data_IF_283106842547
#
_entry.id   IF_283106842547
#
_cell.length_a   1.000
_cell.length_b   1.000
_cell.length_c   1.000
_cell.angle_alpha   90.00
_cell.angle_beta   90.00
_cell.angle_gamma   90.00
#
_symmetry.space_group_name_H-M   'P 1'
#
loop_
_entity.id
_entity.type
_entity.pdbx_description
1 polymer ?
#
# COMPACT_ATOMS: atom_id res chain seq x y z
N UNK A 1 9.85 -12.38 13.64
CA UNK A 1 11.05 -12.38 14.19
C UNK A 1 11.80 -10.85 13.52
N UNK A 2 11.63 -9.61 13.85
CA UNK A 2 12.68 -8.59 13.03
C UNK A 2 13.55 -8.61 12.67
N UNK A 3 14.02 -8.14 11.64
CA UNK A 3 15.73 -8.00 11.30
C UNK A 3 16.05 -9.34 10.70
N UNK A 4 15.09 -10.43 10.48
CA UNK A 4 15.57 -11.71 9.84
C UNK A 4 14.42 -11.73 8.39
N UNK A 5 15.77 -11.50 7.82
CA UNK A 5 16.18 -12.24 6.10
C UNK A 5 15.46 -13.24 6.14
N UNK A 6 14.31 -13.87 5.14
CA UNK A 6 13.75 -15.06 4.55
C UNK A 6 14.75 -15.31 3.51
N UNK A 7 15.40 -16.31 3.33
CA UNK A 7 16.35 -16.42 2.71
C UNK A 7 15.79 -17.74 1.54
N UNK A 8 14.53 -18.49 1.59
CA UNK A 8 14.05 -18.99 0.72
C UNK A 8 12.59 -19.78 1.55
N UNK A 9 11.98 -21.17 0.89
CA UNK A 9 11.09 -21.90 1.57
C UNK A 9 11.47 -23.01 1.10
N UNK A 10 11.10 -24.05 1.89
CA UNK A 10 11.24 -25.91 1.47
C UNK A 10 10.02 -26.41 1.14
N UNK A 11 10.26 -27.17 0.18
CA UNK A 11 8.95 -28.18 -0.07
C UNK A 11 9.44 -29.56 0.10
N UNK A 12 8.30 -30.20 0.30
CA UNK A 12 8.23 -31.32 0.07
C UNK A 12 7.96 -32.13 -0.82
N UNK A 13 8.15 -33.78 -1.24
CA UNK A 13 8.11 -34.37 -2.52
C UNK A 13 6.77 -34.50 -3.14
N UNK A 14 5.89 -33.80 -1.93
CA UNK A 14 4.30 -33.78 -3.14
C UNK A 14 4.34 -31.71 -3.22
N UNK A 15 5.42 -30.97 -3.13
CA UNK A 15 5.43 -29.94 -3.37
C UNK A 15 4.85 -29.19 -2.92
N UNK A 16 4.18 -29.34 -1.66
CA UNK A 16 4.05 -28.46 -0.27
C UNK A 16 5.03 -28.12 0.65
N UNK A 17 4.85 -26.96 1.14
CA UNK A 17 5.61 -25.86 1.82
C UNK A 17 5.78 -26.94 2.99
N UNK A 18 7.10 -26.90 3.49
CA UNK A 18 7.88 -27.96 4.58
C UNK A 18 8.41 -26.73 5.76
N UNK A 19 8.56 -25.89 4.77
CA UNK A 19 9.74 -24.94 5.97
C UNK A 19 10.11 -23.44 5.74
N UNK A 20 10.53 -22.36 6.16
CA UNK A 20 11.60 -21.51 6.03
C UNK A 20 12.72 -21.33 6.39
N UNK A 21 13.36 -20.72 5.28
CA UNK A 21 14.95 -20.82 5.54
C UNK A 21 15.20 -19.16 5.57
N UNK A 22 15.99 -18.88 6.65
CA UNK A 22 16.76 -17.87 7.48
C UNK A 22 18.09 -18.24 7.81
N UNK A 23 18.86 -17.26 7.73
CA UNK A 23 20.31 -17.21 7.91
C UNK A 23 21.49 -18.69 8.24
N UNK A 24 20.92 -19.73 7.55
CA UNK A 24 21.58 -21.34 7.52
C UNK A 24 20.65 -22.36 8.51
N UNK A 25 19.72 -20.98 8.73
CA UNK A 25 18.40 -22.11 9.75
C UNK A 25 17.34 -22.60 9.00
N UNK A 26 16.82 -23.85 8.97
CA UNK A 26 15.17 -23.87 8.61
C UNK A 26 14.24 -23.55 10.03
N UNK A 27 13.12 -23.18 10.07
CA UNK A 27 12.04 -23.52 10.87
C UNK A 27 10.49 -24.36 10.09
N UNK A 28 10.48 -25.21 10.57
CA UNK A 28 9.54 -26.11 9.95
C UNK A 28 8.38 -25.80 9.80
N UNK A 29 7.35 -25.72 9.26
CA UNK A 29 5.39 -25.34 9.15
C UNK A 29 4.78 -25.89 8.11
N UNK A 30 3.94 -26.38 8.48
CA UNK A 30 2.92 -27.28 8.03
C UNK A 30 1.80 -26.42 6.51
N UNK A 31 2.14 -25.22 6.73
CA UNK A 31 1.64 -23.81 6.17
C UNK A 31 2.45 -23.30 6.05
N UNK A 32 2.18 -21.72 5.39
CA UNK A 32 3.08 -20.40 5.24
C UNK A 32 2.23 -19.25 4.70
N UNK A 33 1.84 -18.05 5.39
CA UNK A 33 1.35 -17.08 5.29
C UNK A 33 2.13 -16.04 4.81
N UNK A 34 2.26 -15.48 3.72
CA UNK A 34 3.29 -14.24 3.53
C UNK A 34 2.81 -12.69 2.70
N UNK A 35 3.44 -11.67 2.55
CA UNK A 35 2.65 -10.72 1.67
C UNK A 35 3.67 -11.08 0.30
N UNK A 36 3.00 -10.38 -0.82
CA UNK A 36 4.09 -10.43 -2.34
C UNK A 36 5.13 -10.69 -2.03
N UNK A 37 5.43 -9.82 -1.11
CA UNK A 37 7.48 -9.41 -0.85
C UNK A 37 8.37 -10.10 -0.79
N UNK A 38 7.74 -11.56 -0.14
CA UNK A 38 8.69 -12.75 0.23
C UNK A 38 8.62 -13.59 -1.18
N UNK A 39 8.13 -13.54 -2.11
CA UNK A 39 7.54 -14.95 -3.29
C UNK A 39 7.71 -13.83 -4.68
N UNK A 40 7.71 -12.59 -4.81
CA UNK A 40 7.90 -11.92 -6.05
C UNK A 40 9.27 -12.14 -7.12
N UNK A 41 10.04 -12.07 -6.34
CA UNK A 41 11.50 -12.37 -6.93
C UNK A 41 11.78 -13.69 -6.65
N UNK A 42 11.51 -14.73 -6.13
CA UNK A 42 11.58 -16.12 -5.91
C UNK A 42 10.81 -17.28 -6.44
N UNK A 43 9.76 -16.83 -6.55
CA UNK A 43 8.53 -17.74 -6.82
C UNK A 43 7.68 -17.16 -7.61
N UNK A 44 8.30 -15.80 -8.86
CA UNK A 44 7.67 -15.25 -9.71
C UNK A 44 6.11 -16.20 -9.53
N UNK A 45 5.84 -17.00 -9.64
CA UNK A 45 4.45 -17.58 -10.50
C UNK A 45 3.74 -17.85 -9.34
N UNK A 46 3.85 -17.25 -8.39
CA UNK A 46 3.12 -16.98 -7.13
C UNK A 46 2.25 -16.05 -7.06
N UNK A 47 2.45 -14.65 -8.16
CA UNK A 47 2.28 -13.63 -7.97
C UNK A 47 2.17 -13.31 -9.48
N UNK A 48 0.89 -12.30 -9.78
CA UNK A 48 0.66 -11.12 -10.73
C UNK A 48 0.77 -9.85 -10.55
N UNK A 49 1.38 -8.69 -11.28
CA UNK A 49 1.25 -7.67 -11.31
C UNK A 49 -0.33 -7.33 -11.76
N UNK A 50 -1.21 -6.64 -10.93
CA UNK A 50 -2.37 -5.78 -11.01
C UNK A 50 -2.25 -4.43 -11.16
N UNK A 51 -1.08 -3.82 -10.85
CA UNK A 51 -1.25 -2.45 -11.39
C UNK A 51 -0.72 -1.41 -10.63
N UNK A 52 -0.24 -0.82 -10.42
CA UNK A 52 0.34 0.52 -9.55
C UNK A 52 -0.72 1.40 -9.14
N UNK A 53 -0.44 1.95 -7.60
CA UNK A 53 -1.00 2.73 -6.67
C UNK A 53 0.12 3.73 -6.54
N UNK A 54 0.06 5.08 -6.51
CA UNK A 54 0.68 6.69 -6.45
C UNK A 54 -0.13 7.08 -4.67
N UNK A 55 0.75 7.04 -4.13
CA UNK A 55 0.73 8.27 -2.68
C UNK A 55 1.19 8.83 -2.18
N UNK A 56 1.09 10.12 -2.30
CA UNK A 56 1.58 11.00 -1.45
C UNK A 56 1.44 11.84 -0.09
N UNK A 57 2.18 11.61 0.59
CA UNK A 57 2.08 12.02 1.94
C UNK A 57 2.53 13.46 1.91
N UNK A 58 1.40 14.52 2.49
CA UNK A 58 1.86 16.05 2.49
C UNK A 58 1.47 16.56 3.99
N UNK A 59 2.26 16.98 4.33
CA UNK A 59 2.76 17.28 5.64
C UNK A 59 2.07 19.07 5.48
N UNK A 60 1.09 19.55 6.36
CA UNK A 60 0.07 20.60 6.47
C UNK A 60 0.79 21.17 7.39
N UNK A 61 0.51 22.68 7.72
CA UNK A 61 0.32 23.80 9.01
C UNK A 61 -0.85 23.87 9.10
N UNK A 62 -2.00 23.64 9.06
CA UNK A 62 -2.95 24.32 8.93
C UNK A 62 -4.35 22.69 8.27
N UNK A 63 -5.53 22.81 8.86
CA UNK A 63 -6.54 21.90 8.70
C UNK A 63 -6.68 22.24 7.38
N UNK A 64 -7.44 21.01 6.41
CA UNK A 64 -8.02 20.85 5.17
C UNK A 64 -8.74 22.32 5.23
N UNK A 65 -8.83 23.63 3.92
CA UNK A 65 -9.85 24.39 3.37
C UNK A 65 -11.28 23.88 3.14
N UNK A 66 -12.04 24.33 3.98
CA UNK A 66 -13.46 24.01 3.24
C UNK A 66 -13.85 22.20 4.43
N UNK A 67 -13.28 22.35 5.73
CA UNK A 67 -13.61 20.89 6.26
C UNK A 67 -13.83 21.16 8.04
N UNK A 68 -14.50 22.59 7.82
CA UNK A 68 -14.67 22.89 9.03
C UNK A 68 -13.64 22.84 9.97
N UNK A 69 -12.18 23.27 10.40
CA UNK A 69 -11.32 23.18 10.71
C UNK A 69 -11.10 21.69 11.40
N UNK A 70 -11.65 20.67 10.31
CA UNK A 70 -11.54 19.73 11.21
C UNK A 70 -9.99 18.65 11.35
N UNK A 71 -9.50 18.16 12.71
CA UNK A 71 -8.61 17.40 12.59
C UNK A 71 -8.62 16.18 12.70
N UNK A 72 -9.26 15.66 11.84
CA UNK A 72 -9.25 14.22 10.40
C UNK A 72 -10.48 14.49 9.73
N UNK A 73 -10.20 13.89 8.18
CA UNK A 73 -11.51 13.94 7.62
C UNK A 73 -10.87 12.49 5.99
N UNK A 74 -11.68 12.13 5.45
CA UNK A 74 -11.77 11.89 4.17
C UNK A 74 -12.68 12.34 3.23
N UNK A 75 -11.49 12.55 1.74
CA UNK A 75 -12.09 13.46 0.66
C UNK A 75 -12.23 12.41 -0.09
N UNK A 76 -13.65 11.99 -0.72
CA UNK A 76 -13.63 11.14 -2.08
C UNK A 76 -13.44 11.97 -3.11
N UNK A 77 -12.64 12.00 -4.72
CA UNK A 77 -13.17 12.72 -5.38
C UNK A 77 -13.21 11.69 -6.93
N UNK A 78 -14.65 11.82 -7.05
CA UNK A 78 -15.23 10.22 -7.81
C UNK A 78 -14.59 10.33 -9.19
N UNK A 79 -13.82 9.42 -9.50
CA UNK A 79 -13.48 8.99 -10.97
C UNK A 79 -14.39 9.84 -12.26
N UNK A 80 -15.27 10.27 -12.51
CA UNK A 80 -16.15 10.72 -13.27
C UNK A 80 -15.93 12.13 -13.01
N UNK A 81 -15.58 12.74 -12.33
CA UNK A 81 -15.31 14.39 -11.82
C UNK A 81 -14.03 14.57 -12.50
N UNK A 82 -13.41 13.68 -13.33
CA UNK A 82 -11.83 13.93 -13.07
C UNK A 82 -11.75 13.31 -14.82
N UNK A 83 -12.74 12.57 -15.37
CA UNK A 83 -12.34 12.03 -16.79
C UNK A 83 -11.65 10.56 -16.22
N UNK A 84 -11.40 10.04 -15.04
CA UNK A 84 -10.85 8.94 -14.97
C UNK A 84 -11.52 7.28 -14.66
N UNK A 85 -10.78 6.37 -14.52
CA UNK A 85 -11.04 4.96 -14.17
C UNK A 85 -10.98 4.62 -13.03
N UNK A 86 -10.16 5.46 -12.19
CA UNK A 86 -10.39 5.18 -10.59
C UNK A 86 -10.57 6.60 -9.93
N UNK A 87 -10.56 6.43 -8.52
CA UNK A 87 -10.98 7.67 -7.96
C UNK A 87 -10.14 7.82 -7.33
N UNK A 88 -10.24 9.17 -6.87
CA UNK A 88 -8.78 9.75 -6.07
C UNK A 88 -8.70 9.66 -4.55
N UNK A 89 -8.73 9.59 -3.35
CA UNK A 89 -8.88 9.63 -2.11
C UNK A 89 -8.18 10.73 -1.75
N UNK A 90 -8.10 11.34 -0.23
CA UNK A 90 -7.46 12.04 0.37
C UNK A 90 -7.58 11.23 2.00
N UNK A 91 -7.18 10.96 2.59
CA UNK A 91 -7.42 11.30 4.21
C UNK A 91 -6.31 11.55 4.74
N UNK A 92 -6.84 12.17 5.59
CA UNK A 92 -5.89 13.18 6.73
C UNK A 92 -6.25 12.97 7.81
N UNK A 93 -5.36 13.34 8.78
CA UNK A 93 -4.96 12.95 10.62
C UNK A 93 -4.17 13.96 11.08
N UNK A 94 -3.97 14.00 11.92
CA UNK A 94 -3.37 15.37 12.70
C UNK A 94 -2.67 14.86 13.66
N UNK A 95 -2.24 15.63 14.37
CA UNK A 95 -1.76 15.90 16.29
C UNK A 95 -2.94 14.81 17.08
N UNK A 96 -4.34 15.06 16.87
CA UNK A 96 -5.55 14.91 17.32
C UNK A 96 -4.74 13.55 17.83
N UNK A 97 -4.37 12.45 16.93
CA UNK A 97 -4.51 11.20 16.64
C UNK A 97 -2.65 11.14 17.12
N UNK A 98 -2.15 11.55 17.67
CA UNK A 98 -0.72 11.40 18.29
C UNK A 98 0.07 10.68 17.09
N UNK A 99 -0.34 11.60 15.78
CA UNK A 99 0.74 10.87 14.75
C UNK A 99 1.56 12.17 14.07
N UNK A 100 2.03 13.42 14.65
CA UNK A 100 1.82 14.10 14.28
C UNK A 100 2.35 15.32 15.62
N UNK A 101 3.88 16.22 15.46
CA UNK A 101 3.27 17.16 16.40
C UNK A 101 2.48 18.52 16.07
N UNK A 102 2.20 18.54 17.55
CA UNK A 102 0.74 19.95 17.83
C UNK A 102 0.73 20.70 16.51
N UNK A 103 -0.54 20.80 16.17
CA UNK A 103 -0.98 21.82 15.12
C UNK A 103 -0.24 21.58 14.06
N UNK A 104 0.25 20.27 13.90
CA UNK A 104 0.50 19.66 12.01
C UNK A 104 -0.39 18.61 11.73
N UNK A 105 -0.88 18.56 10.25
CA UNK A 105 -1.44 17.50 9.94
C UNK A 105 -0.78 16.52 8.63
N UNK A 106 -1.03 14.97 8.44
CA UNK A 106 -0.58 14.43 7.64
C UNK A 106 -1.83 13.83 6.65
N UNK A 107 -1.71 14.75 5.48
CA UNK A 107 -2.57 14.13 4.27
C UNK A 107 -2.14 13.28 3.80
N UNK A 108 -2.82 11.85 3.20
CA UNK A 108 -2.39 11.03 2.36
C UNK A 108 -3.00 11.03 1.21
N UNK A 109 -2.53 11.24 -0.05
CA UNK A 109 -3.46 11.08 -0.87
C UNK A 109 -2.73 10.19 -1.94
N UNK A 110 -3.85 9.12 -2.54
CA UNK A 110 -3.80 8.09 -3.39
C UNK A 110 -4.36 7.22 -4.54
N UNK A 111 -4.22 7.21 -5.57
CA UNK A 111 -5.03 6.78 -5.88
C UNK A 111 -4.56 5.76 -7.37
N UNK A 112 -4.70 4.91 -8.10
CA UNK A 112 -4.58 4.21 -9.11
C UNK A 112 -3.59 4.76 -10.63
N UNK A 113 -2.73 3.97 -11.01
CA UNK A 113 -1.72 4.81 -11.57
C UNK A 113 -2.43 4.56 -13.17
N UNK A 114 -3.10 5.44 -13.58
CA UNK A 114 -3.55 5.14 -15.28
C UNK A 114 -2.50 6.01 -16.36
N UNK A 115 -1.38 6.78 -16.22
CA UNK A 115 -0.50 7.49 -17.00
C UNK A 115 0.80 7.15 -16.66
N UNK A 116 1.75 7.55 -17.50
CA UNK A 116 2.80 7.86 -17.37
C UNK A 116 3.62 9.13 -16.91
N UNK A 117 2.37 9.71 -16.35
CA UNK A 117 2.32 10.77 -15.09
C UNK A 117 2.08 11.08 -13.91
N UNK A 118 2.24 10.25 -13.13
CA UNK A 118 1.27 9.52 -12.03
C UNK A 118 1.18 10.82 -10.81
N UNK A 119 2.12 11.55 -10.55
CA UNK A 119 2.34 12.93 -10.25
C UNK A 119 0.83 14.11 -10.55
N UNK A 120 0.78 14.04 -11.70
CA UNK A 120 -0.42 14.98 -12.78
C UNK A 120 -1.47 13.99 -11.82
N UNK A 121 -1.65 13.44 -12.06
CA UNK A 121 -3.38 12.65 -11.82
C UNK A 121 -3.62 13.21 -10.42
N UNK A 122 -2.76 12.95 -9.24
CA UNK A 122 -3.03 13.44 -8.01
C UNK A 122 -3.45 15.17 -8.30
N UNK A 123 -2.89 15.67 -8.79
CA UNK A 123 -3.04 17.59 -8.92
C UNK A 123 -4.37 17.96 -8.18
N UNK A 124 -5.29 17.58 -8.73
CA UNK A 124 -6.65 18.35 -8.20
C UNK A 124 -6.77 18.20 -6.75
N UNK A 125 -6.37 16.68 -6.43
CA UNK A 125 -6.57 16.45 -4.81
C UNK A 125 -5.39 17.21 -4.20
N UNK A 126 -4.30 17.58 -4.95
CA UNK A 126 -3.00 18.87 -3.87
C UNK A 126 -3.98 19.89 -4.07
N UNK A 127 -4.44 20.72 -4.86
CA UNK A 127 -4.61 21.45 -4.41
C UNK A 127 -6.12 22.06 -4.03
N UNK A 128 -6.37 20.78 -3.35
CA UNK A 128 -7.59 20.72 -2.49
C UNK A 128 -6.69 21.26 -0.71
N UNK A 129 -5.57 20.63 -0.52
CA UNK A 129 -4.86 20.78 0.74
C UNK A 129 -4.00 22.15 1.25
N UNK A 130 -4.68 23.23 -0.15
CA UNK A 130 -3.92 24.61 0.55
C UNK A 130 -2.44 24.60 0.48
N UNK A 131 -1.73 25.06 1.34
CA UNK A 131 -0.32 25.06 1.50
C UNK A 131 0.26 23.86 1.83
N UNK A 132 0.75 23.20 1.16
CA UNK A 132 1.29 22.13 1.60
C UNK A 132 3.27 22.51 2.34
N UNK A 133 3.48 22.48 3.46
CA UNK A 133 4.98 22.42 3.90
C UNK A 133 6.28 21.34 3.32
N UNK A 134 5.39 20.14 3.16
CA UNK A 134 6.27 18.92 2.41
C UNK A 134 5.48 17.85 1.40
N UNK A 135 5.68 17.57 0.43
CA UNK A 135 5.26 16.10 0.13
C UNK A 135 6.07 14.69 -0.19
N UNK A 136 6.12 13.76 0.14
CA UNK A 136 6.51 12.65 -0.34
C UNK A 136 5.71 11.69 -1.25
N UNK A 137 6.66 11.17 -2.24
CA UNK A 137 5.66 10.50 -3.68
C UNK A 137 6.12 9.21 -2.94
N UNK A 138 5.53 8.11 -3.41
CA UNK A 138 5.73 6.83 -3.64
C UNK A 138 4.86 6.32 -4.55
N UNK A 139 5.29 5.31 -5.66
CA UNK A 139 4.64 4.74 -6.51
C UNK A 139 5.08 3.00 -6.01
N UNK A 140 4.09 2.62 -6.16
CA UNK A 140 4.14 1.13 -5.92
C UNK A 140 3.52 0.00 -6.48
N UNK A 141 4.50 -0.97 -6.72
CA UNK A 141 3.67 -2.14 -7.87
C UNK A 141 2.42 -2.47 -7.08
N UNK A 142 1.32 -3.22 -7.21
CA UNK A 142 0.26 -4.07 -6.46
C UNK A 142 0.69 -5.54 -7.35
N UNK A 143 0.87 -6.47 -6.06
CA UNK A 143 0.15 -7.71 -6.97
C UNK A 143 -0.94 -8.57 -6.14
N UNK A 144 -1.58 -9.63 -6.95
CA UNK A 144 -2.04 -10.28 -6.11
C UNK A 144 -2.12 -12.35 -6.25
N UNK A 145 -2.10 -12.98 -5.90
CA UNK A 145 -1.94 -14.20 -5.83
C UNK A 145 -2.25 -14.83 -6.94
N UNK A 146 -1.46 -15.88 -7.91
CA UNK A 146 -2.10 -16.69 -8.90
C UNK A 146 -2.99 -17.50 -8.88
N UNK A 147 -3.31 -18.54 -7.48
CA UNK A 147 -4.04 -19.30 -6.73
C UNK A 147 -4.04 -19.23 -5.43
N UNK A 148 -4.82 -19.99 -4.88
CA UNK A 148 -5.40 -20.24 -3.39
C UNK A 148 -4.52 -20.77 -2.67
N UNK A 149 -3.38 -21.13 -2.85
CA UNK A 149 -2.62 -22.03 -1.75
C UNK A 149 -2.98 -23.30 -1.74
N UNK A 150 -3.87 -23.46 -1.66
CA UNK A 150 -4.03 -24.67 -1.74
C UNK A 150 -3.35 -25.73 -1.55
N UNK A 151 -3.11 -26.12 -3.09
CA UNK A 151 -2.11 -27.56 -3.29
C UNK A 151 -0.55 -27.31 -2.42
N UNK A 152 -0.14 -25.96 -2.29
CA UNK A 152 1.47 -26.34 -2.00
C UNK A 152 1.42 -25.35 -0.40
N UNK A 153 -0.36 -25.13 -0.10
CA UNK A 153 0.04 -24.34 1.29
C UNK A 153 0.94 -23.49 1.75
N UNK A 154 1.29 -22.45 0.66
CA UNK A 154 1.88 -21.53 0.14
C UNK A 154 1.00 -20.11 0.52
N UNK A 155 0.35 -19.74 1.05
CA UNK A 155 -0.92 -18.24 1.13
C UNK A 155 -0.77 -17.16 1.21
N UNK A 156 -0.56 -16.59 0.20
CA UNK A 156 -0.47 -15.06 -0.40
C UNK A 156 -1.19 -14.03 -0.67
N UNK A 157 -1.04 -12.91 0.49
CA UNK A 157 -2.13 -11.80 0.57
C UNK A 157 -2.12 -11.21 -0.32
N UNK A 158 -3.04 -10.22 -0.68
CA UNK A 158 -3.23 -8.99 -1.62
C UNK A 158 -2.43 -7.94 -1.61
N UNK A 159 -1.42 -7.24 -2.54
CA UNK A 159 -0.98 -5.79 -2.12
C UNK A 159 -2.28 -4.72 -1.49
N UNK A 160 -2.49 -3.52 -0.66
CA UNK A 160 -2.91 -2.98 -0.27
C UNK A 160 -3.51 -1.94 -1.49
N UNK A 161 -5.02 -1.82 -1.93
CA UNK A 161 -4.96 -0.90 -3.11
C UNK A 161 -5.04 0.70 -2.54
N UNK A 162 -5.82 1.58 -3.98
CA UNK A 162 -5.32 3.34 -3.59
C UNK A 162 -6.67 3.36 -2.89
N UNK A 163 -7.62 2.72 -1.79
CA UNK A 163 -8.73 2.91 -0.85
C UNK A 163 -8.31 3.55 0.02
N UNK A 164 -8.55 4.36 0.91
CA UNK A 164 -8.65 4.98 2.25
C UNK A 164 -9.11 3.98 3.58
N UNK A 165 -9.92 2.82 3.65
CA UNK A 165 -10.72 2.21 4.31
C UNK A 165 -9.84 0.86 4.14
N UNK A 166 -10.62 -0.78 4.89
CA UNK A 166 -10.07 -1.12 4.87
C UNK A 166 -11.38 -2.48 4.60
#
# INVERSE_FOLDING_TARGET
>A
MLNKPVDGFEFDADGKICGVKSEGEVAHAPLVICDPSYVKDTLPQKVRCTGRTIRCICILGHPIPNTNDATSCQIIIPQKQLNRRSDVYVMMVSWAHNIAYKGKYVALVSTTVETNDPEREIMPALQLLGKIENKFVTISENYEPTDDGKADQLFVSKSYDATSHF
#
